data_IF_730436298679
#
_entry.id   IF_730436298679
#
_cell.length_a   1.000
_cell.length_b   1.000
_cell.length_c   1.000
_cell.angle_alpha   90.00
_cell.angle_beta   90.00
_cell.angle_gamma   90.00
#
_symmetry.space_group_name_H-M   'P 1'
#
loop_
_entity.id
_entity.type
_entity.pdbx_description
1 polymer ?
#
# COMPACT_ATOMS: atom_id res chain seq x y z
N UNK A 1 5.97 -25.82 83.25
CA UNK A 1 4.86 -25.28 83.35
C UNK A 1 4.84 -23.47 82.76
N UNK A 2 4.22 -23.00 82.19
CA UNK A 2 2.66 -22.88 81.16
C UNK A 2 3.27 -22.61 79.92
N UNK A 3 2.86 -23.15 78.73
CA UNK A 3 1.31 -23.09 77.91
C UNK A 3 0.85 -21.47 77.55
N UNK A 4 0.94 -21.32 76.28
CA UNK A 4 -0.09 -20.76 75.07
C UNK A 4 -0.41 -19.25 75.21
N UNK A 5 -0.48 -18.65 74.31
CA UNK A 5 -0.16 -19.01 72.88
C UNK A 5 -0.30 -18.21 71.31
N UNK A 6 -0.12 -18.41 69.88
CA UNK A 6 -0.93 -17.69 68.64
C UNK A 6 -0.46 -16.35 68.44
N UNK A 7 0.00 -16.06 67.27
CA UNK A 7 -0.89 -15.69 65.89
C UNK A 7 -0.19 -15.56 65.18
N UNK A 8 -0.23 -17.19 64.17
CA UNK A 8 0.25 -16.17 62.49
C UNK A 8 -0.78 -15.84 61.99
N UNK A 9 -1.02 -14.77 61.33
CA UNK A 9 -1.63 -14.28 60.28
C UNK A 9 -0.66 -13.35 58.99
N UNK A 10 0.00 -13.35 57.67
CA UNK A 10 -0.60 -13.95 57.05
C UNK A 10 -0.87 -13.19 55.43
N UNK A 11 0.37 -12.32 55.45
CA UNK A 11 0.81 -11.28 54.51
C UNK A 11 1.21 -11.10 52.93
N UNK A 12 1.34 -12.52 52.39
CA UNK A 12 2.17 -12.81 51.55
C UNK A 12 1.32 -13.36 50.07
N UNK A 13 0.87 -13.13 49.82
CA UNK A 13 -0.24 -13.61 48.45
C UNK A 13 -1.06 -12.61 47.90
N UNK A 14 -0.47 -11.26 47.22
CA UNK A 14 -1.20 -10.53 46.36
C UNK A 14 -0.26 -9.37 45.82
N UNK A 15 0.31 -9.97 45.06
CA UNK A 15 1.45 -9.38 44.29
C UNK A 15 1.94 -10.35 43.08
N UNK A 16 0.46 -11.11 42.28
CA UNK A 16 0.22 -11.59 41.33
C UNK A 16 -0.53 -11.15 40.08
N UNK A 17 -1.13 -10.23 40.28
CA UNK A 17 -2.20 -9.63 39.50
C UNK A 17 -1.91 -8.63 38.54
N UNK A 18 -0.46 -7.65 39.05
CA UNK A 18 -0.44 -6.19 37.85
C UNK A 18 0.89 -6.64 37.18
N UNK A 19 1.65 -7.93 36.86
CA UNK A 19 1.78 -8.14 35.69
C UNK A 19 1.67 -8.35 34.51
N UNK A 20 0.27 -8.40 33.99
CA UNK A 20 0.05 -8.91 32.69
C UNK A 20 -0.64 -7.58 32.12
N UNK A 21 -1.06 -6.60 32.57
CA UNK A 21 -1.48 -5.56 32.48
C UNK A 21 -0.32 -4.55 31.92
N UNK A 22 0.96 -4.64 32.74
CA UNK A 22 1.93 -3.61 32.38
C UNK A 22 2.62 -4.69 31.07
N UNK A 23 2.55 -5.56 30.83
CA UNK A 23 2.53 -6.39 29.60
C UNK A 23 2.39 -6.00 28.13
N UNK A 24 0.72 -6.17 28.39
CA UNK A 24 0.37 -5.38 27.09
C UNK A 24 0.15 -4.03 26.90
N UNK A 25 0.40 -3.12 28.36
CA UNK A 25 0.36 -1.80 27.64
C UNK A 25 1.95 -1.66 27.06
N UNK A 26 3.18 -2.23 27.47
CA UNK A 26 4.71 -2.16 26.74
C UNK A 26 4.73 -3.09 25.41
N UNK A 27 3.54 -3.65 25.27
CA UNK A 27 3.77 -4.47 23.47
C UNK A 27 2.64 -3.45 22.59
N UNK A 28 2.04 -2.85 23.30
CA UNK A 28 0.93 -1.45 22.47
C UNK A 28 2.20 -0.17 21.95
N UNK A 29 2.47 -0.08 22.88
CA UNK A 29 3.72 1.23 22.94
C UNK A 29 4.94 0.75 21.42
N UNK A 30 5.08 -0.86 21.74
CA UNK A 30 6.42 -0.74 20.68
C UNK A 30 6.13 -0.67 19.17
N UNK A 31 4.93 -1.06 18.76
CA UNK A 31 4.19 -1.37 17.29
C UNK A 31 4.44 0.25 16.76
N UNK A 32 3.93 1.94 17.56
CA UNK A 32 3.68 2.66 16.98
C UNK A 32 5.22 3.65 17.07
N UNK A 33 5.90 2.82 18.13
CA UNK A 33 7.34 3.65 17.75
C UNK A 33 8.35 3.29 16.76
N UNK A 34 8.22 2.39 15.97
CA UNK A 34 9.03 1.90 14.82
C UNK A 34 8.80 2.71 13.65
N UNK A 35 7.89 3.30 13.15
CA UNK A 35 8.25 4.37 11.61
C UNK A 35 8.45 5.77 12.36
N UNK A 36 8.65 6.80 13.89
CA UNK A 36 9.57 7.13 14.49
C UNK A 36 10.36 7.05 14.48
N UNK A 37 10.98 6.16 15.43
CA UNK A 37 12.90 5.43 15.05
C UNK A 37 13.02 5.78 14.11
N UNK A 38 12.33 4.43 12.83
CA UNK A 38 13.01 4.69 11.73
C UNK A 38 13.28 6.06 10.99
N UNK A 39 12.29 7.29 11.29
CA UNK A 39 12.12 8.48 10.87
C UNK A 39 13.41 9.29 11.80
N UNK A 40 14.08 9.10 12.98
CA UNK A 40 14.38 9.69 13.80
C UNK A 40 15.87 9.05 13.35
N UNK A 41 16.00 7.64 12.83
CA UNK A 41 17.52 7.24 12.40
C UNK A 41 18.20 8.16 11.14
N UNK A 42 16.78 8.19 10.11
CA UNK A 42 17.12 9.04 8.80
C UNK A 42 17.38 10.16 8.67
N UNK A 43 16.92 11.03 9.84
CA UNK A 43 17.35 12.04 10.11
C UNK A 43 18.75 12.28 10.94
N UNK A 44 19.36 11.48 11.64
CA UNK A 44 20.65 11.24 12.42
C UNK A 44 21.81 10.65 11.12
N UNK A 45 21.60 9.77 9.93
CA UNK A 45 21.90 9.73 8.75
C UNK A 45 22.10 10.62 8.17
N UNK A 46 21.27 11.55 7.53
CA UNK A 46 21.19 13.16 7.19
C UNK A 46 22.19 13.76 7.74
N UNK A 47 22.37 14.53 9.13
CA UNK A 47 22.96 15.18 9.43
C UNK A 47 24.80 14.45 9.38
N UNK A 48 24.82 13.22 9.81
CA UNK A 48 26.23 12.81 9.66
C UNK A 48 26.93 12.94 8.39
N UNK A 49 26.16 12.44 7.03
CA UNK A 49 26.31 13.02 5.99
C UNK A 49 26.40 14.51 5.64
N UNK A 50 26.02 15.45 6.48
CA UNK A 50 26.22 16.69 5.91
C UNK A 50 27.41 17.03 6.72
N UNK A 51 27.35 16.74 7.87
CA UNK A 51 28.94 16.54 8.78
C UNK A 51 30.03 16.23 7.98
N UNK A 52 29.94 15.02 7.34
CA UNK A 52 31.20 14.49 6.35
C UNK A 52 31.27 15.58 5.22
N UNK A 53 30.20 15.98 4.49
CA UNK A 53 30.51 17.17 3.40
C UNK A 53 31.40 18.07 3.92
N UNK A 54 30.89 18.91 5.22
CA UNK A 54 31.28 20.13 5.62
C UNK A 54 32.61 19.78 5.66
N UNK A 55 33.11 18.87 6.60
CA UNK A 55 34.58 17.80 6.83
C UNK A 55 35.16 18.19 5.37
N UNK A 56 35.02 17.72 4.89
CA UNK A 56 35.80 17.12 3.33
C UNK A 56 36.05 19.04 2.65
N UNK A 57 35.09 19.89 2.90
CA UNK A 57 35.16 21.33 1.83
C UNK A 57 35.88 21.97 3.02
N UNK A 58 35.84 21.63 4.19
CA UNK A 58 37.15 22.46 5.24
C UNK A 58 38.14 21.60 4.66
N UNK A 59 38.85 20.50 4.88
CA UNK A 59 39.48 19.47 4.43
C UNK A 59 39.99 20.08 2.99
N UNK A 60 39.43 20.41 2.09
CA UNK A 60 39.90 20.87 0.55
C UNK A 60 39.97 22.20 0.70
N UNK A 61 39.85 23.01 1.54
CA UNK A 61 40.17 24.66 1.74
C UNK A 61 41.56 24.48 2.29
N UNK A 62 42.42 23.68 2.95
CA UNK A 62 42.89 23.50 3.96
C UNK A 62 44.46 22.86 2.76
N UNK A 63 43.79 21.87 1.95
CA UNK A 63 44.40 21.46 1.17
C UNK A 63 45.16 22.37 -0.03
N UNK A 64 44.33 23.23 -0.30
CA UNK A 64 44.96 24.28 -1.05
C UNK A 64 45.89 25.98 -0.60
N UNK A 65 46.08 25.55 0.40
CA UNK A 65 47.23 26.35 1.06
C UNK A 65 48.98 25.02 1.16
N UNK A 66 48.56 24.24 0.76
CA UNK A 66 49.86 23.24 1.01
C UNK A 66 50.26 23.21 -0.55
N UNK A 67 51.65 22.85 -0.63
CA UNK A 67 52.67 22.75 -1.91
C UNK A 67 51.90 21.58 -2.70
N UNK A 68 51.94 20.06 -2.01
CA UNK A 68 51.37 19.02 -2.97
C UNK A 68 49.65 18.69 -2.61
N UNK A 69 49.19 19.51 -3.38
CA UNK A 69 48.00 19.37 -3.46
C UNK A 69 46.72 18.95 -3.59
N UNK A 70 47.14 18.12 -5.09
CA UNK A 70 46.89 16.72 -5.30
C UNK A 70 46.67 15.51 -4.50
N UNK A 71 47.62 15.18 -3.79
CA UNK A 71 47.24 13.70 -2.69
C UNK A 71 46.90 14.69 -1.48
N UNK A 72 46.71 15.45 -0.84
CA UNK A 72 45.99 16.37 -0.13
C UNK A 72 44.33 15.77 -0.42
N UNK A 73 44.25 16.35 -1.72
CA UNK A 73 42.51 16.45 -2.11
C UNK A 73 42.41 14.88 -2.37
N UNK A 74 43.37 13.79 -2.60
CA UNK A 74 42.78 12.43 -2.88
C UNK A 74 42.90 11.74 -1.60
N UNK A 75 43.57 12.07 -0.75
CA UNK A 75 43.23 11.84 0.76
C UNK A 75 42.02 11.83 1.42
N UNK A 76 41.59 13.48 1.16
CA UNK A 76 40.16 14.09 1.82
C UNK A 76 38.81 13.26 0.91
N UNK A 77 39.40 12.87 -0.69
CA UNK A 77 38.67 12.37 -1.23
C UNK A 77 38.22 10.55 -0.69
N UNK A 78 39.84 9.86 -0.39
CA UNK A 78 39.18 8.85 0.39
C UNK A 78 38.72 8.65 1.54
N UNK A 79 38.98 9.34 2.48
CA UNK A 79 38.33 9.71 3.97
C UNK A 79 36.73 9.81 3.43
N UNK A 80 36.53 11.26 2.62
CA UNK A 80 35.64 11.35 2.95
C UNK A 80 34.51 9.77 2.34
N UNK A 81 34.59 8.82 1.10
CA UNK A 81 34.33 7.53 0.63
C UNK A 81 34.09 6.59 1.76
N UNK A 82 35.29 6.67 2.70
CA UNK A 82 35.22 5.28 4.00
C UNK A 82 34.60 6.13 4.87
N UNK A 83 34.04 7.53 4.82
CA UNK A 83 33.11 7.83 5.81
C UNK A 83 31.55 7.47 5.59
N UNK A 84 31.19 7.79 4.14
CA UNK A 84 30.00 7.89 3.44
C UNK A 84 29.59 5.81 3.93
N UNK A 85 30.40 4.94 3.12
CA UNK A 85 30.06 3.57 3.05
C UNK A 85 28.93 3.53 3.96
N UNK A 86 29.21 3.31 5.66
CA UNK A 86 28.97 2.72 6.61
C UNK A 86 27.43 3.18 6.47
N UNK A 87 27.42 4.09 6.42
CA UNK A 87 26.05 5.45 6.44
C UNK A 87 24.84 4.54 4.75
N UNK A 88 25.42 4.60 3.85
CA UNK A 88 24.75 3.91 2.55
C UNK A 88 24.21 2.73 3.27
N UNK A 89 25.39 1.80 3.58
CA UNK A 89 24.73 0.56 4.11
C UNK A 89 23.96 0.62 4.98
N UNK A 90 23.81 1.37 6.15
CA UNK A 90 22.50 1.37 6.87
C UNK A 90 21.48 1.81 6.45
N UNK A 91 21.31 2.93 5.64
CA UNK A 91 20.38 3.37 4.29
C UNK A 91 19.90 2.52 4.05
N UNK A 92 20.62 1.57 3.23
CA UNK A 92 20.00 0.10 2.21
C UNK A 92 19.25 -0.48 3.59
N UNK A 93 19.70 -1.20 4.41
CA UNK A 93 18.57 -2.05 5.38
C UNK A 93 17.62 -1.15 6.02
N UNK A 94 17.43 0.39 5.92
CA UNK A 94 16.48 0.94 6.47
C UNK A 94 15.43 0.75 5.28
N UNK A 95 15.93 0.94 4.19
CA UNK A 95 15.22 0.40 2.90
C UNK A 95 15.15 -0.53 2.83
N UNK A 96 15.49 -1.71 2.99
CA UNK A 96 15.31 -3.15 3.24
C UNK A 96 14.16 -3.16 3.73
N UNK A 97 14.18 -2.80 5.02
CA UNK A 97 13.04 -2.83 6.22
C UNK A 97 11.48 -2.69 5.45
N UNK A 98 12.18 -1.34 4.99
CA UNK A 98 10.99 -0.63 4.88
C UNK A 98 9.81 -1.36 3.58
N UNK A 99 10.36 -1.79 2.96
CA UNK A 99 9.93 -2.65 1.78
C UNK A 99 10.01 -3.82 2.14
N UNK A 100 10.10 -4.56 2.87
CA UNK A 100 9.46 -5.72 3.41
C UNK A 100 8.30 -5.99 4.12
N UNK A 101 8.09 -4.38 5.03
CA UNK A 101 6.73 -4.17 5.66
C UNK A 101 6.19 -4.06 4.89
N UNK A 102 6.36 -3.14 3.27
CA UNK A 102 5.54 -2.78 2.63
C UNK A 102 4.73 -3.71 1.86
N UNK A 103 5.57 -4.98 1.55
CA UNK A 103 4.88 -5.96 1.10
C UNK A 103 4.27 -7.22 1.97
N UNK A 104 4.70 -6.96 2.91
CA UNK A 104 3.57 -7.49 3.79
C UNK A 104 2.47 -7.20 4.40
N UNK A 105 2.30 -5.43 4.35
CA UNK A 105 1.06 -5.06 4.38
C UNK A 105 0.01 -5.13 3.29
N UNK A 106 0.82 -5.72 1.89
CA UNK A 106 0.13 -5.60 0.90
C UNK A 106 -0.39 -7.37 0.74
N UNK A 107 0.43 -7.95 1.43
CA UNK A 107 0.06 -9.27 1.47
C UNK A 107 -0.92 -9.58 2.37
N UNK A 108 -1.08 -9.06 3.62
CA UNK A 108 -2.47 -9.16 4.38
C UNK A 108 -3.98 -8.32 4.04
N UNK A 109 -3.84 -7.35 3.19
CA UNK A 109 -4.46 -6.44 2.35
C UNK A 109 -5.12 -7.61 1.10
N UNK A 110 -4.54 -8.00 0.82
CA UNK A 110 -4.43 -9.21 -0.31
C UNK A 110 -5.56 -10.92 0.25
N UNK A 111 -5.22 -10.92 1.44
CA UNK A 111 -5.54 -11.84 2.08
C UNK A 111 -7.05 -11.63 3.01
N UNK A 112 -7.09 -10.59 3.16
CA UNK A 112 -8.55 -9.97 3.75
C UNK A 112 -9.32 -9.82 2.53
N UNK A 113 -8.96 -9.54 1.56
CA UNK A 113 -9.64 -8.96 0.16
C UNK A 113 -10.42 -10.74 -0.04
N UNK A 114 -9.14 -11.49 -0.09
CA UNK A 114 -9.66 -12.95 -0.19
C UNK A 114 -10.82 -13.78 0.89
N UNK A 115 -10.46 -13.53 1.57
CA UNK A 115 -11.63 -13.65 3.22
C UNK A 115 -13.05 -13.30 2.55
N UNK A 116 -12.85 -11.65 2.50
CA UNK A 116 -13.92 -11.48 2.60
C UNK A 116 -14.86 -11.53 1.00
N UNK A 117 -13.81 -11.91 0.23
CA UNK A 117 -15.13 -12.36 -1.59
C UNK A 117 -15.25 -13.82 -0.75
N UNK A 118 -14.54 -14.94 -0.59
CA UNK A 118 -14.74 -16.09 0.11
C UNK A 118 -16.68 -16.11 0.89
N UNK A 119 -16.02 -15.23 1.97
CA UNK A 119 -17.45 -14.82 2.47
C UNK A 119 -18.73 -14.48 1.90
N UNK A 120 -18.54 -13.37 0.79
CA UNK A 120 -19.38 -13.32 0.18
C UNK A 120 -19.98 -14.65 -0.62
N UNK A 121 -19.20 -15.04 -1.62
CA UNK A 121 -19.38 -16.24 -2.41
C UNK A 121 -20.01 -17.12 -1.75
N UNK A 122 -19.56 -17.39 -0.55
CA UNK A 122 -20.66 -18.41 0.29
C UNK A 122 -22.03 -17.75 0.85
N UNK A 123 -22.20 -17.02 1.19
CA UNK A 123 -23.43 -16.09 1.39
C UNK A 123 -24.51 -16.07 0.02
N UNK A 124 -24.04 -16.44 -0.67
CA UNK A 124 -24.49 -15.99 -2.32
C UNK A 124 -25.00 -17.02 -2.68
N UNK A 125 -23.91 -18.37 -2.74
CA UNK A 125 -24.28 -19.91 -2.44
C UNK A 125 -25.47 -20.26 -1.85
N UNK A 126 -25.48 -20.49 -0.53
CA UNK A 126 -26.46 -20.20 0.23
C UNK A 126 -27.43 -19.30 -0.12
N UNK A 127 -27.77 -18.18 -0.25
CA UNK A 127 -29.30 -17.82 -1.07
C UNK A 127 -29.39 -18.34 -2.22
N UNK A 128 -28.41 -18.71 -3.10
CA UNK A 128 -29.29 -19.35 -4.20
C UNK A 128 -29.48 -20.78 -3.69
N UNK A 129 -29.01 -21.70 -2.92
CA UNK A 129 -29.82 -22.81 -2.78
C UNK A 129 -30.77 -22.75 -1.42
N UNK A 130 -31.33 -21.51 -0.94
CA UNK A 130 -32.82 -21.60 0.00
C UNK A 130 -33.44 -20.80 -1.38
N UNK A 131 -33.47 -20.50 -2.44
CA UNK A 131 -34.24 -19.86 -3.38
C UNK A 131 -35.06 -20.80 -4.10
N UNK A 132 -36.37 -21.28 -4.12
CA UNK A 132 -36.89 -22.80 -4.43
C UNK A 132 -36.55 -22.11 -6.08
N UNK A 133 -36.07 -22.89 -6.82
CA UNK A 133 -36.54 -22.48 -8.79
C UNK A 133 -37.89 -22.76 -9.17
N UNK A 134 -38.59 -21.98 -8.74
CA UNK A 134 -39.97 -22.12 -9.46
C UNK A 134 -39.77 -22.19 -10.92
N UNK A 135 -40.12 -23.00 -11.53
CA UNK A 135 -40.01 -23.27 -12.56
C UNK A 135 -40.63 -22.02 -13.11
N UNK A 136 -40.03 -21.72 -14.08
CA UNK A 136 -40.34 -20.65 -15.36
C UNK A 136 -41.52 -21.30 -15.79
N UNK A 137 -43.09 -21.41 -15.88
CA UNK A 137 -44.07 -21.95 -16.84
C UNK A 137 -43.69 -21.06 -17.62
N UNK A 138 -43.74 -21.99 -19.31
CA UNK A 138 -43.28 -22.17 -20.40
C UNK A 138 -44.33 -20.56 -20.21
N UNK A 139 -43.80 -20.24 -21.11
CA UNK A 139 -45.07 -18.81 -21.62
C UNK A 139 -45.10 -19.21 -22.88
N UNK A 140 -46.13 -19.44 -22.91
CA UNK A 140 -47.26 -20.05 -23.91
C UNK A 140 -47.16 -18.93 -24.69
N UNK A 141 -46.56 -18.93 -25.80
CA UNK A 141 -46.65 -18.10 -27.30
C UNK A 141 -48.29 -18.00 -27.38
N UNK A 142 -48.67 -16.95 -26.87
CA UNK A 142 -50.09 -16.14 -27.08
C UNK A 142 -50.12 -15.69 -28.65
N UNK A 143 -51.07 -16.70 -29.00
CA UNK A 143 -52.14 -16.88 -30.51
C UNK A 143 -51.75 -15.07 -30.72
N UNK A 144 -51.82 -14.34 -32.03
CA UNK A 144 -51.30 -12.79 -32.33
C UNK A 144 -53.61 -12.31 -32.24
N UNK A 145 -53.20 -11.69 -31.22
CA UNK A 145 -54.43 -11.02 -30.61
C UNK A 145 -54.97 -9.60 -31.61
N UNK A 146 -56.12 -9.78 -32.49
CA UNK A 146 -56.61 -8.79 -32.88
C UNK A 146 -56.67 -7.62 -32.36
N UNK A 147 -55.85 -6.47 -32.69
CA UNK A 147 -56.05 -4.91 -32.06
C UNK A 147 -57.54 -4.35 -32.20
N UNK A 148 -58.54 -4.77 -32.68
CA UNK A 148 -59.70 -4.28 -32.91
C UNK A 148 -60.78 -4.99 -31.68
N UNK A 149 -61.32 -4.60 -30.11
CA UNK A 149 -61.94 -4.90 -30.10
C UNK A 149 -61.87 -3.54 -28.22
N UNK A 150 -61.59 -2.48 -28.56
CA UNK A 150 -63.09 -1.52 -28.01
C UNK A 150 -62.29 -1.52 -26.40
N UNK A 151 -62.29 -0.04 -26.36
CA UNK A 151 -62.06 0.80 -24.95
C UNK A 151 -62.97 0.78 -24.25
N UNK A 152 -63.01 0.74 -23.17
CA UNK A 152 -63.40 1.35 -21.37
C UNK A 152 -62.77 1.94 -20.87
N UNK A 153 -62.96 3.08 -19.92
CA UNK A 153 -61.56 3.66 -19.30
C UNK A 153 -61.79 3.37 -18.12
N UNK A 154 -61.24 2.24 -17.80
CA UNK A 154 -61.19 2.04 -15.68
C UNK A 154 -60.27 2.73 -15.46
N UNK A 155 -60.81 3.91 -14.66
CA UNK A 155 -59.97 4.90 -13.81
C UNK A 155 -59.44 4.11 -12.82
N UNK A 156 -58.23 3.35 -13.13
CA UNK A 156 -57.45 2.59 -12.02
C UNK A 156 -56.61 3.54 -11.21
N UNK A 157 -57.02 3.29 -10.02
CA UNK A 157 -56.35 4.09 -8.41
C UNK A 157 -55.24 3.21 -8.59
N UNK A 158 -54.07 3.47 -9.52
CA UNK A 158 -52.58 3.39 -9.22
C UNK A 158 -51.80 3.82 -9.99
N UNK A 159 -51.57 5.39 -9.75
CA UNK A 159 -50.20 6.12 -10.01
C UNK A 159 -49.36 5.50 -9.73
N UNK A 160 -48.49 5.12 -10.61
CA UNK A 160 -47.13 4.55 -10.13
C UNK A 160 -46.32 5.00 -9.34
N UNK A 161 -46.02 3.89 -8.21
CA UNK A 161 -44.89 4.44 -7.08
C UNK A 161 -43.96 4.57 -7.97
N UNK A 162 -43.38 4.22 -9.32
CA UNK A 162 -42.42 4.25 -10.12
C UNK A 162 -42.41 6.24 -10.45
N UNK A 163 -43.22 6.84 -10.34
CA UNK A 163 -43.07 8.69 -10.73
C UNK A 163 -42.74 8.99 -9.07
N UNK A 164 -43.06 8.63 -7.77
CA UNK A 164 -42.54 8.94 -6.74
C UNK A 164 -41.38 8.52 -6.53
N UNK A 165 -40.89 7.49 -7.02
CA UNK A 165 -38.99 7.03 -7.06
C UNK A 165 -38.44 7.94 -8.01
N UNK A 166 -38.89 8.04 -9.04
CA UNK A 166 -38.29 9.37 -9.76
C UNK A 166 -38.42 10.36 -9.85
N UNK A 167 -38.96 11.08 -8.60
CA UNK A 167 -39.32 12.98 -8.14
C UNK A 167 -38.46 12.53 -7.14
N UNK A 168 -38.38 11.77 -6.26
CA UNK A 168 -37.58 11.16 -4.56
C UNK A 168 -36.43 11.20 -5.03
N UNK A 169 -36.14 10.66 -6.08
CA UNK A 169 -34.39 10.40 -7.03
C UNK A 169 -33.76 11.75 -7.65
N UNK A 170 -34.74 12.68 -8.02
CA UNK A 170 -34.27 13.86 -8.60
C UNK A 170 -33.42 15.04 -7.38
N UNK A 171 -32.59 14.85 -6.95
CA UNK A 171 -31.37 15.41 -6.17
C UNK A 171 -30.71 15.81 -7.13
N UNK A 172 -30.34 17.44 -7.07
CA UNK A 172 -29.77 17.37 -8.16
C UNK A 172 -27.47 16.46 -8.12
N UNK A 173 -27.86 15.90 -8.86
CA UNK A 173 -26.72 15.17 -9.13
C UNK A 173 -25.60 15.84 -10.32
N UNK A 174 -25.23 17.33 -9.47
CA UNK A 174 -24.09 17.82 -10.42
C UNK A 174 -22.80 17.33 -9.66
N UNK A 175 -21.23 17.16 -10.24
CA UNK A 175 -21.21 17.42 -11.72
C UNK A 175 -20.44 15.74 -11.96
N UNK A 176 -20.81 14.43 -11.95
CA UNK A 176 -19.80 13.35 -13.12
C UNK A 176 -19.39 14.13 -14.32
N UNK A 177 -19.29 15.19 -14.13
CA UNK A 177 -18.99 15.42 -16.13
C UNK A 177 -17.22 16.36 -15.55
N UNK A 178 -17.45 16.82 -14.10
CA UNK A 178 -16.18 17.19 -13.58
C UNK A 178 -15.04 15.93 -12.95
N UNK A 179 -15.43 15.05 -12.57
CA UNK A 179 -14.77 13.36 -12.36
C UNK A 179 -14.44 13.05 -13.73
N UNK A 180 -15.17 12.87 -14.89
CA UNK A 180 -14.72 12.47 -15.97
C UNK A 180 -13.76 12.78 -16.97
N UNK A 181 -13.92 14.79 -16.66
CA UNK A 181 -12.82 15.51 -17.21
C UNK A 181 -11.94 15.47 -16.23
N UNK A 182 -11.59 15.39 -14.67
CA UNK A 182 -10.18 14.83 -14.07
C UNK A 182 -9.74 13.68 -14.49
N UNK A 183 -10.51 12.50 -14.95
CA UNK A 183 -10.14 11.10 -15.26
C UNK A 183 -9.36 11.29 -16.49
N UNK A 184 -10.02 11.96 -17.69
CA UNK A 184 -9.69 11.79 -18.83
C UNK A 184 -7.86 12.58 -18.85
N UNK A 185 -8.23 13.81 -17.78
CA UNK A 185 -6.89 14.48 -17.82
C UNK A 185 -5.87 13.94 -17.52
N UNK A 186 -6.01 13.23 -16.43
CA UNK A 186 -5.12 12.04 -15.99
C UNK A 186 -4.44 10.84 -16.72
N UNK A 187 -5.39 10.58 -17.89
CA UNK A 187 -5.37 9.70 -18.49
C UNK A 187 -4.31 10.01 -19.93
N UNK A 188 -4.89 11.48 -20.20
CA UNK A 188 -3.78 12.15 -21.11
C UNK A 188 -2.11 12.34 -20.63
N UNK A 189 -2.36 13.10 -18.98
CA UNK A 189 -1.22 13.34 -18.91
C UNK A 189 0.08 11.61 -18.67
N UNK A 190 -1.01 10.56 -17.95
CA UNK A 190 -0.18 9.43 -18.31
C UNK A 190 0.95 9.29 -19.71
N UNK A 191 -0.31 9.21 -20.90
CA UNK A 191 0.17 9.17 -21.91
C UNK A 191 1.45 9.49 -22.46
N UNK A 192 1.20 10.76 -21.59
CA UNK A 192 2.26 12.09 -22.44
C UNK A 192 3.58 11.70 -21.61
N UNK A 193 3.75 11.30 -20.31
CA UNK A 193 4.93 10.90 -19.29
C UNK A 193 5.21 9.46 -19.94
N UNK A 194 4.36 8.79 -20.60
CA UNK A 194 4.50 7.39 -20.79
C UNK A 194 5.84 7.55 -22.12
N UNK A 195 5.02 8.29 -23.25
CA UNK A 195 5.54 8.57 -24.41
C UNK A 195 7.27 9.34 -24.29
N UNK A 196 7.48 10.19 -23.43
CA UNK A 196 8.59 10.84 -22.98
C UNK A 196 8.86 10.21 -22.30
N UNK A 197 8.62 9.24 -21.42
CA UNK A 197 9.79 8.09 -21.18
C UNK A 197 10.36 7.13 -22.02
N UNK A 198 9.66 6.52 -23.19
CA UNK A 198 10.29 5.67 -24.29
C UNK A 198 10.67 6.89 -24.78
N UNK A 199 10.60 8.08 -25.27
CA UNK A 199 11.45 8.96 -26.62
C UNK A 199 12.70 8.85 -25.23
N UNK A 200 12.72 9.05 -24.17
CA UNK A 200 13.97 9.62 -23.58
C UNK A 200 14.76 8.23 -23.63
N UNK A 201 14.29 7.09 -23.28
CA UNK A 201 15.00 5.65 -23.07
C UNK A 201 15.47 5.19 -24.78
N UNK A 202 14.98 5.37 -26.01
CA UNK A 202 15.19 5.24 -27.00
C UNK A 202 16.52 6.09 -27.36
N UNK A 203 16.43 7.87 -27.14
CA UNK A 203 17.52 8.55 -27.45
C UNK A 203 18.55 8.41 -26.31
N UNK A 204 18.33 7.48 -25.27
CA UNK A 204 19.60 7.24 -24.56
C UNK A 204 20.14 5.69 -25.18
N UNK A 205 19.37 5.21 -25.51
CA UNK A 205 19.83 4.08 -26.07
C UNK A 205 20.70 3.77 -27.62
N UNK A 206 20.15 5.20 -28.43
CA UNK A 206 20.79 5.27 -29.47
C UNK A 206 22.20 6.38 -29.28
N UNK A 207 22.44 7.15 -28.45
CA UNK A 207 23.43 7.80 -27.70
C UNK A 207 24.14 7.28 -27.07
N UNK A 208 24.26 5.51 -26.69
CA UNK A 208 24.91 4.33 -26.46
C UNK A 208 25.74 4.13 -27.45
N UNK A 209 27.14 4.69 -27.40
CA UNK A 209 28.31 4.08 -27.68
C UNK A 209 29.18 2.64 -27.62
N UNK A 210 28.23 1.60 -26.26
CA UNK A 210 28.75 0.29 -25.48
C UNK A 210 27.91 -1.01 -26.04
N UNK A 211 27.98 -1.43 -26.88
CA UNK A 211 27.57 -2.96 -27.12
C UNK A 211 26.43 -2.97 -25.87
N UNK A 212 25.24 -3.33 -25.90
CA UNK A 212 24.23 -4.18 -24.91
C UNK A 212 24.76 -5.38 -24.73
N UNK A 213 24.99 -5.81 -23.28
CA UNK A 213 25.22 -7.29 -23.06
C UNK A 213 24.07 -7.97 -23.37
N UNK A 214 24.90 -9.14 -24.26
CA UNK A 214 23.66 -10.03 -24.18
C UNK A 214 22.77 -10.60 -23.30
N UNK A 215 21.79 -10.27 -23.86
CA UNK A 215 20.06 -10.63 -22.66
C UNK A 215 20.76 -11.69 -21.89
N UNK A 216 20.48 -12.00 -20.86
CA UNK A 216 20.69 -13.32 -20.07
C UNK A 216 19.85 -14.71 -20.42
N UNK A 217 20.18 -15.67 -20.43
CA UNK A 217 19.37 -16.80 -21.03
C UNK A 217 18.60 -16.87 -20.15
N UNK A 218 17.27 -17.21 -20.68
CA UNK A 218 16.07 -17.66 -20.27
C UNK A 218 15.95 -18.95 -19.86
N UNK A 219 16.05 -19.16 -18.37
CA UNK A 219 15.86 -20.75 -17.78
C UNK A 219 14.94 -21.11 -18.65
N UNK A 220 14.93 -22.14 -19.34
CA UNK A 220 14.00 -23.09 -19.84
C UNK A 220 14.68 -23.73 -21.46
N UNK A 221 15.54 -23.02 -22.59
CA UNK A 221 15.94 -23.67 -23.93
C UNK A 221 17.18 -24.45 -23.47
N UNK A 222 17.61 -24.70 -22.38
CA UNK A 222 18.74 -25.77 -21.95
C UNK A 222 18.35 -26.83 -22.01
N UNK A 223 17.13 -27.82 -22.00
CA UNK A 223 16.40 -28.68 -21.81
C UNK A 223 16.03 -29.47 -22.69
N UNK A 224 16.75 -29.78 -24.33
CA UNK A 224 15.97 -30.91 -24.86
C UNK A 224 17.25 -32.12 -24.97
N UNK A 225 17.12 -33.26 -25.07
CA UNK A 225 18.00 -34.11 -25.49
C UNK A 225 17.81 -34.16 -27.01
#
# INVERSE_FOLDING_TARGET
>A
MSRRAAYRHGWATLARGLAPALVALLHGFALAAAPAEEAAERRRIATQRQEIEQRFLERQRECRTRFVVTSCIDEAKRERRGALVPLRDREIELNDAQRARAAAEREAAIAEKATSNAERERRDAERADREPRQPRAPREVGEPRNPRARALPRLDRNEPRAARRSAAQREPKAPKAVDEAANRARFEARQAEAAKHRAEVEARNAARTKKPSAPLPVPGAASAP
#
